data_IF_689311555169
#
_entry.id   IF_689311555169
#
_cell.length_a   1.000
_cell.length_b   1.000
_cell.length_c   1.000
_cell.angle_alpha   90.00
_cell.angle_beta   90.00
_cell.angle_gamma   90.00
#
_symmetry.space_group_name_H-M   'P 1'
#
loop_
_entity.id
_entity.type
_entity.pdbx_description
1 polymer ?
#
# COMPACT_ATOMS: atom_id res chain seq x y z
N UNK A 1 -4.06 12.90 -1.01
CA UNK A 1 -4.01 12.01 0.09
C UNK A 1 -5.50 10.93 -0.16
N UNK A 2 -5.42 9.52 0.21
CA UNK A 2 -6.50 8.96 0.10
C UNK A 2 -7.55 9.63 0.86
N UNK A 3 -8.87 9.38 0.20
CA UNK A 3 -10.18 9.63 0.65
C UNK A 3 -10.69 8.12 1.43
N UNK A 4 -11.17 8.26 2.62
CA UNK A 4 -11.37 6.90 3.24
C UNK A 4 -13.45 7.63 3.56
N UNK A 5 -13.87 6.79 3.38
CA UNK A 5 -15.36 7.24 3.81
C UNK A 5 -16.18 6.12 4.53
N UNK A 6 -16.74 6.42 6.11
CA UNK A 6 -17.50 5.97 6.59
C UNK A 6 -18.34 5.04 5.95
N UNK A 7 -18.71 3.75 5.71
CA UNK A 7 -20.33 3.61 5.27
C UNK A 7 -20.60 2.77 6.45
N UNK A 8 -20.56 1.93 7.41
CA UNK A 8 -21.30 2.15 8.67
C UNK A 8 -19.53 1.75 9.91
N UNK A 9 -20.40 1.69 10.62
CA UNK A 9 -19.77 1.06 12.04
C UNK A 9 -18.41 0.13 11.54
N UNK A 10 -18.34 -0.28 10.49
CA UNK A 10 -17.71 -2.24 9.85
C UNK A 10 -17.41 -1.85 8.68
N UNK A 11 -17.38 -1.18 7.89
CA UNK A 11 -17.14 -0.83 6.36
C UNK A 11 -16.51 0.54 6.04
N UNK A 12 -15.26 0.63 5.65
CA UNK A 12 -14.74 1.68 5.06
C UNK A 12 -15.08 1.37 3.07
N UNK A 13 -15.10 3.04 2.68
CA UNK A 13 -14.53 2.81 1.37
C UNK A 13 -13.23 3.38 0.93
N UNK A 14 -12.17 2.79 0.05
CA UNK A 14 -10.75 3.98 0.31
C UNK A 14 -11.31 4.09 -1.00
N UNK A 15 -11.11 5.64 -1.33
CA UNK A 15 -10.82 6.00 -2.97
C UNK A 15 -9.48 6.62 -2.64
N UNK A 16 -8.04 5.76 -4.05
CA UNK A 16 -6.78 6.23 -4.20
C UNK A 16 -6.48 6.74 -5.18
N UNK A 17 -6.06 7.54 -5.77
CA UNK A 17 -5.26 7.75 -7.35
C UNK A 17 -4.02 7.73 -7.25
N UNK A 18 -3.72 8.56 -8.32
CA UNK A 18 -2.05 7.80 -8.47
C UNK A 18 -1.17 9.22 -8.05
N UNK A 19 -1.08 10.00 -7.54
CA UNK A 19 -0.71 10.67 -6.69
C UNK A 19 -0.60 10.07 -5.30
N UNK A 20 -1.22 9.29 -4.89
CA UNK A 20 -1.44 8.76 -3.51
C UNK A 20 -0.06 8.31 -3.49
N UNK A 21 -0.08 6.87 -4.30
CA UNK A 21 0.94 6.18 -5.16
C UNK A 21 1.94 6.47 -4.84
N UNK A 22 2.54 8.16 -5.61
CA UNK A 22 3.62 8.69 -5.51
C UNK A 22 4.35 9.40 -4.24
N UNK A 23 3.31 9.03 -3.33
CA UNK A 23 3.24 10.09 -2.08
C UNK A 23 4.09 8.70 -1.37
N UNK A 24 2.98 7.52 -1.39
CA UNK A 24 3.69 6.27 -0.96
C UNK A 24 5.01 5.88 -1.09
N UNK A 25 5.33 6.05 -2.33
CA UNK A 25 6.71 5.46 -2.92
C UNK A 25 8.29 6.72 -2.31
N UNK A 26 7.28 7.81 -2.02
CA UNK A 26 8.46 9.08 -1.68
C UNK A 26 8.56 8.74 -0.17
N UNK A 27 7.51 8.70 0.71
CA UNK A 27 7.95 8.08 1.69
C UNK A 27 8.24 7.05 2.04
N UNK A 28 7.87 5.92 1.34
CA UNK A 28 8.67 4.42 1.30
C UNK A 28 10.42 5.04 1.16
N UNK A 29 10.62 5.82 0.02
CA UNK A 29 11.81 6.02 0.02
C UNK A 29 12.99 6.85 0.88
N UNK A 30 11.95 7.92 1.98
CA UNK A 30 12.39 8.22 2.84
C UNK A 30 12.29 7.22 3.84
N UNK A 31 11.99 6.94 3.86
CA UNK A 31 11.88 5.67 5.26
C UNK A 31 11.99 3.95 5.18
N UNK A 32 13.28 4.04 4.39
CA UNK A 32 13.56 3.08 3.55
C UNK A 32 13.39 1.76 4.88
N UNK A 33 14.07 1.75 6.08
CA UNK A 33 14.46 1.17 6.90
C UNK A 33 13.17 0.37 7.60
N UNK A 34 12.34 1.57 7.87
CA UNK A 34 10.61 0.97 8.60
C UNK A 34 10.05 0.34 7.78
N UNK A 35 9.74 0.47 5.91
CA UNK A 35 9.17 0.21 5.14
C UNK A 35 9.92 -1.20 4.66
N UNK A 36 11.18 -1.78 4.79
CA UNK A 36 11.86 -2.54 4.38
C UNK A 36 11.19 -4.08 3.78
N UNK A 37 10.30 -4.34 4.81
CA UNK A 37 9.33 -5.75 4.86
C UNK A 37 7.70 -5.10 3.88
N UNK A 38 7.45 -3.76 4.12
CA UNK A 38 6.62 -3.73 2.93
C UNK A 38 6.81 -3.96 1.50
N UNK A 39 8.21 -3.33 1.43
CA UNK A 39 8.53 -2.95 -0.29
C UNK A 39 8.96 -4.65 -0.57
N UNK A 40 9.67 -5.23 0.26
CA UNK A 40 9.66 -6.29 -0.55
C UNK A 40 8.57 -7.86 -0.82
N UNK A 41 7.51 -7.48 0.25
CA UNK A 41 6.61 -8.46 0.55
C UNK A 41 6.07 -7.50 -1.28
N UNK A 42 5.45 -5.88 -1.30
CA UNK A 42 4.92 -5.94 -2.34
C UNK A 42 5.68 -6.46 -4.00
N UNK A 43 7.02 -6.21 -3.61
CA UNK A 43 7.60 -6.49 -5.13
C UNK A 43 7.12 -8.26 -5.44
N UNK A 44 7.53 -9.11 -4.22
CA UNK A 44 7.52 -10.63 -4.61
C UNK A 44 5.98 -10.99 -4.78
N UNK A 45 4.84 -10.41 -4.06
CA UNK A 45 3.63 -11.01 -4.15
C UNK A 45 2.61 -10.00 -5.23
N UNK A 46 2.93 -8.43 -5.42
CA UNK A 46 1.90 -7.82 -6.67
C UNK A 46 1.68 -8.93 -7.23
N UNK A 47 2.66 -8.91 -8.34
CA UNK A 47 2.81 -10.10 -9.66
C UNK A 47 2.13 -11.21 -9.44
N UNK A 48 1.76 -11.92 -8.90
CA UNK A 48 1.05 -13.31 -8.29
C UNK A 48 -0.07 -12.57 -7.95
N UNK A 49 -0.99 -11.86 -8.20
CA UNK A 49 -2.37 -10.56 -7.61
C UNK A 49 -2.40 -9.96 -8.86
N UNK A 50 -1.92 -10.39 -10.03
CA UNK A 50 -2.39 -9.40 -11.23
C UNK A 50 -1.99 -8.08 -10.49
N UNK A 51 -1.00 -7.74 -9.64
CA UNK A 51 -0.65 -6.26 -9.36
C UNK A 51 -2.25 -5.73 -8.89
N UNK A 52 -3.25 -5.80 -9.46
CA UNK A 52 -4.64 -4.72 -8.92
C UNK A 52 -5.61 -5.83 -7.90
N UNK A 53 -5.19 -6.81 -7.45
CA UNK A 53 -5.83 -7.96 -6.16
C UNK A 53 -4.93 -8.23 -5.15
N UNK A 54 -4.09 -7.43 -4.73
CA UNK A 54 -3.15 -7.63 -4.10
C UNK A 54 -3.59 -6.89 -2.35
N UNK A 55 -4.02 -7.74 -1.64
CA UNK A 55 -4.56 -7.35 -0.48
C UNK A 55 -3.26 -7.13 0.54
N UNK A 56 -2.61 -5.73 1.19
CA UNK A 56 -1.62 -5.51 1.94
C UNK A 56 -1.84 -6.38 3.30
N UNK A 57 -3.35 -6.12 3.97
CA UNK A 57 -2.93 -6.95 5.44
C UNK A 57 -2.85 -8.47 5.40
N UNK A 58 -2.74 -9.31 4.02
CA UNK A 58 -2.94 -11.03 3.48
C UNK A 58 -1.38 -11.09 4.34
N UNK A 59 -0.67 -10.19 4.30
CA UNK A 59 1.22 -10.63 4.39
C UNK A 59 1.52 -9.86 5.29
N UNK A 60 0.70 -9.09 6.43
CA UNK A 60 1.64 -8.77 7.47
C UNK A 60 2.19 -6.86 6.79
N UNK A 61 2.05 -6.68 5.82
CA UNK A 61 2.41 -5.68 5.07
C UNK A 61 2.03 -4.25 4.80
N UNK A 62 1.20 -3.62 6.08
CA UNK A 62 0.43 -3.19 6.19
C UNK A 62 1.22 -1.70 6.65
N UNK A 63 2.18 -1.40 6.74
CA UNK A 63 2.25 -0.02 7.30
C UNK A 63 2.75 1.22 6.72
N UNK A 64 3.10 0.94 5.37
CA UNK A 64 2.94 2.27 4.55
C UNK A 64 1.54 2.32 4.49
N UNK A 65 0.69 1.61 3.59
CA UNK A 65 -0.88 1.67 3.68
C UNK A 65 -1.78 2.40 5.29
N UNK A 66 -1.46 1.84 6.07
CA UNK A 66 -2.05 2.90 6.82
C UNK A 66 -1.47 3.90 7.18
N UNK A 67 -0.07 3.97 7.15
CA UNK A 67 -0.04 5.07 7.51
C UNK A 67 -0.20 6.31 6.08
N UNK A 68 -0.55 6.00 5.10
CA UNK A 68 -1.38 6.52 4.16
C UNK A 68 -2.99 7.08 4.23
N UNK A 69 -3.34 6.31 5.32
CA UNK A 69 -4.96 6.27 5.31
C UNK A 69 -5.40 7.35 7.31
N UNK A 70 -4.10 7.24 7.58
CA UNK A 70 -4.01 8.23 8.56
C UNK A 70 -5.49 7.36 9.73
N UNK A 71 -5.82 6.31 9.51
CA UNK A 71 -7.24 5.58 10.28
C UNK A 71 -6.05 4.57 9.98
N UNK A 72 -6.85 3.50 11.20
CA UNK A 72 -6.75 2.13 11.21
C UNK A 72 -7.55 1.24 10.89
N UNK A 73 -7.56 0.85 9.66
CA UNK A 73 -8.42 0.03 8.63
C UNK A 73 -8.57 -1.42 9.62
N UNK A 74 -8.02 -1.94 10.34
CA UNK A 74 -7.93 -3.00 11.21
C UNK A 74 -9.46 -2.62 12.30
N UNK A 75 -9.70 -1.38 12.56
CA UNK A 75 -10.59 -1.44 13.15
C UNK A 75 -12.48 -1.23 12.67
N UNK A 76 -12.03 -1.57 11.23
CA UNK A 76 -12.89 -2.23 10.31
C UNK A 76 -13.35 -3.91 9.83
N UNK A 77 -14.40 -4.62 10.00
CA UNK A 77 -14.33 -5.84 9.38
C UNK A 77 -14.39 -5.69 7.75
N UNK A 78 -14.88 -4.66 7.25
CA UNK A 78 -14.74 -5.00 5.81
C UNK A 78 -14.50 -3.69 5.22
N UNK A 79 -13.36 -3.53 4.29
CA UNK A 79 -13.03 -2.18 3.46
C UNK A 79 -13.08 -2.47 1.40
N UNK A 80 -13.22 -1.67 0.74
CA UNK A 80 -13.30 -1.90 -0.45
C UNK A 80 -12.15 -0.93 -0.77
N UNK A 81 -11.30 -1.08 -1.98
CA UNK A 81 -10.46 0.01 -2.11
C UNK A 81 -10.75 0.31 -3.74
N UNK A 82 -10.75 1.58 -4.09
CA UNK A 82 -11.24 2.34 -5.56
C UNK A 82 -10.15 2.53 -6.23
N UNK A 83 -9.18 1.90 -7.01
CA UNK A 83 -7.98 2.29 -7.24
C UNK A 83 -7.79 2.54 -8.72
N UNK A 84 -7.09 3.27 -9.49
CA UNK A 84 -6.94 3.08 -11.03
C UNK A 84 -5.88 2.16 -11.18
N UNK A 85 -5.94 1.80 -12.09
CA UNK A 85 -5.22 0.80 -12.41
C UNK A 85 -3.57 1.38 -12.35
N UNK A 86 -3.21 2.92 -12.89
CA UNK A 86 -1.97 3.76 -12.64
C UNK A 86 -1.59 3.78 -11.11
N UNK A 87 -2.41 3.80 -10.48
CA UNK A 87 -1.73 3.23 -8.92
C UNK A 87 -0.81 2.15 -8.38
N UNK A 88 -1.89 1.22 -8.90
CA UNK A 88 -1.44 0.00 -8.80
C UNK A 88 0.43 -0.40 -9.11
N UNK A 89 0.34 0.05 -10.74
CA UNK A 89 1.58 -0.02 -11.41
C UNK A 89 2.80 1.06 -11.25
N UNK A 90 2.18 2.28 -10.54
CA UNK A 90 2.98 3.03 -10.38
C UNK A 90 3.80 2.84 -8.87
N UNK A 91 3.05 2.14 -7.81
CA UNK A 91 2.98 1.28 -6.88
C UNK A 91 4.45 0.43 -7.14
N UNK A 92 3.60 -0.33 -7.82
CA UNK A 92 4.86 -1.62 -8.03
C UNK A 92 6.04 -0.74 -8.66
N UNK A 93 6.09 -0.43 -9.78
CA UNK A 93 7.12 0.69 -10.19
C UNK A 93 8.48 0.74 -9.18
N UNK A 94 7.55 2.13 -8.51
CA UNK A 94 8.26 2.52 -7.58
C UNK A 94 8.89 1.64 -6.88
N UNK A 95 8.42 0.63 -5.92
CA UNK A 95 9.03 -0.51 -4.88
C UNK A 95 9.96 -1.08 -5.30
N UNK A 96 9.81 -1.47 -6.88
CA UNK A 96 10.47 -2.48 -7.48
C UNK A 96 12.03 -1.65 -7.34
N UNK A 97 11.46 -0.23 -7.69
CA UNK A 97 13.06 0.71 -7.88
C UNK A 97 14.11 0.27 -6.68
N UNK A 98 13.16 0.47 -5.44
CA UNK A 98 13.46 0.84 -3.80
C UNK A 98 13.87 -0.83 -3.28
N UNK A 99 13.60 -2.35 -4.13
CA UNK A 99 14.14 -3.50 -4.07
C UNK A 99 14.91 -3.80 -3.49
N UNK A 100 16.23 -3.90 -4.04
CA UNK A 100 17.63 -4.25 -3.48
C UNK A 100 17.88 -3.32 -2.35
N UNK A 101 17.93 -2.16 -1.91
CA UNK A 101 18.16 -1.36 -1.20
C UNK A 101 17.48 -1.70 0.16
N UNK A 102 15.80 -1.76 -0.12
CA UNK A 102 15.04 -2.61 1.03
C UNK A 102 15.54 -3.53 1.64
N UNK A 103 15.93 -4.69 0.96
CA UNK A 103 16.11 -6.17 1.12
C UNK A 103 17.91 -6.00 2.08
N UNK A 104 18.48 -5.03 2.32
CA UNK A 104 19.69 -4.87 2.89
C UNK A 104 19.45 -4.75 4.53
N UNK A 105 17.82 -4.39 4.82
CA UNK A 105 18.04 -4.07 6.07
C UNK A 105 16.50 -5.21 6.62
N UNK A 106 16.49 -6.36 6.03
CA UNK A 106 15.63 -7.36 6.26
C UNK A 106 16.75 -8.74 6.89
#
# INVERSE_FOLDING_TARGET
>A
MAEVTIVNEKTIKIAVQLEDALTMIRDAQTHITEYAFDIVTMVEKMPQFNYTYFCFYAYDSAALFERMLDTDPKQYTSFSLDAPDSFFYALYGGMTGLYEEARLYL
#
